data_IF_105069446305
#
_entry.id   IF_105069446305
#
_cell.length_a   1.000
_cell.length_b   1.000
_cell.length_c   1.000
_cell.angle_alpha   90.00
_cell.angle_beta   90.00
_cell.angle_gamma   90.00
#
_symmetry.space_group_name_H-M   'P 1'
#
loop_
_entity.id
_entity.type
_entity.pdbx_description
1 polymer ?
#
# COMPACT_ATOMS: atom_id res chain seq x y z
N UNK A 1 20.19 7.31 -9.18
CA UNK A 1 19.59 6.39 -8.99
C UNK A 1 18.08 6.21 -8.51
N UNK A 2 17.24 5.54 -8.97
CA UNK A 2 15.69 5.49 -8.45
C UNK A 2 15.55 4.78 -6.80
N UNK A 3 14.92 6.21 -6.35
CA UNK A 3 14.91 5.18 -4.89
C UNK A 3 13.51 4.37 -5.03
N UNK A 4 14.04 3.21 -3.96
CA UNK A 4 12.34 2.34 -3.80
C UNK A 4 11.30 2.88 -3.73
N UNK A 5 10.04 2.63 -4.07
CA UNK A 5 8.69 2.75 -4.03
C UNK A 5 7.42 1.99 -3.22
N UNK A 6 7.20 2.45 -2.48
CA UNK A 6 5.87 1.93 -2.46
C UNK A 6 4.53 2.43 -2.27
N UNK A 7 3.48 1.60 -2.72
CA UNK A 7 2.17 2.01 -3.51
C UNK A 7 1.16 1.94 -1.95
N UNK A 8 0.23 3.10 -1.23
CA UNK A 8 -0.08 2.82 0.12
C UNK A 8 -1.77 3.24 -1.03
N UNK A 9 -2.68 2.33 -0.48
CA UNK A 9 -4.36 2.54 -0.42
C UNK A 9 -4.73 2.90 0.32
N UNK A 10 -5.39 3.94 0.74
CA UNK A 10 -5.99 4.40 2.50
C UNK A 10 -7.16 4.19 2.41
N UNK A 11 -8.22 4.08 2.89
CA UNK A 11 -9.77 4.03 3.42
C UNK A 11 -10.43 3.24 2.76
N UNK A 12 -9.47 1.86 2.97
CA UNK A 12 -10.04 0.79 2.16
C UNK A 12 -11.50 0.54 2.74
N UNK A 13 -12.11 0.37 3.91
CA UNK A 13 -13.01 0.53 3.70
C UNK A 13 -14.66 1.06 3.57
N UNK A 14 -13.82 2.03 2.49
CA UNK A 14 -14.90 2.83 1.70
C UNK A 14 -15.05 2.25 0.68
N UNK A 15 -14.52 1.36 0.15
CA UNK A 15 -13.99 0.81 -1.50
C UNK A 15 -14.45 -1.05 -1.54
N UNK A 16 -15.09 -1.03 -2.57
CA UNK A 16 -15.99 -2.54 -2.40
C UNK A 16 -14.52 -3.34 -3.05
N UNK A 17 -14.37 -4.55 -2.63
CA UNK A 17 -12.79 -5.09 -3.71
C UNK A 17 -12.77 -5.33 -4.75
N UNK A 18 -13.93 -4.87 -6.19
CA UNK A 18 -12.76 -4.76 -7.16
C UNK A 18 -12.53 -3.79 -7.54
N UNK A 19 -13.22 -2.33 -6.63
CA UNK A 19 -12.32 -1.13 -6.94
C UNK A 19 -10.77 -1.13 -6.17
N UNK A 20 -10.44 -1.94 -5.36
CA UNK A 20 -9.12 -1.69 -4.25
C UNK A 20 -8.16 -2.51 -5.44
N UNK A 21 -8.81 -4.05 -5.77
CA UNK A 21 -7.79 -4.45 -7.28
C UNK A 21 -7.81 -3.35 -8.38
N UNK A 22 -8.50 -2.86 -8.81
CA UNK A 22 -8.26 -2.20 -10.00
C UNK A 22 -7.33 -1.23 -9.81
N UNK A 23 -7.52 -0.07 -8.56
CA UNK A 23 -6.26 0.70 -7.96
C UNK A 23 -4.86 -0.29 -7.64
N UNK A 24 -4.67 -1.37 -6.86
CA UNK A 24 -3.60 -1.98 -7.51
C UNK A 24 -2.63 -2.07 -8.43
N UNK A 25 -3.88 -2.74 -9.29
CA UNK A 25 -3.30 -2.69 -10.77
C UNK A 25 -2.33 -1.22 -11.34
N UNK A 26 -3.00 -0.32 -11.17
CA UNK A 26 -2.83 0.92 -11.37
C UNK A 26 -1.31 1.07 -10.64
N UNK A 27 -1.40 0.80 -9.21
CA UNK A 27 0.17 1.53 -8.84
C UNK A 27 0.92 0.48 -9.23
N UNK A 28 0.85 -0.52 -9.31
CA UNK A 28 1.66 -1.89 -9.95
C UNK A 28 2.55 -1.44 -11.32
N UNK A 29 1.55 -0.75 -12.16
CA UNK A 29 2.15 -0.49 -13.49
C UNK A 29 2.71 1.14 -13.09
N UNK A 30 2.48 1.71 -12.42
CA UNK A 30 3.35 2.73 -11.89
C UNK A 30 4.83 2.53 -11.08
N UNK A 31 5.02 1.43 -11.08
CA UNK A 31 6.34 1.21 -10.17
C UNK A 31 6.01 0.93 -9.05
N UNK A 32 5.50 0.65 -8.66
CA UNK A 32 5.21 0.60 -6.46
C UNK A 32 5.54 -1.50 -6.27
N UNK A 33 6.22 -1.47 -6.03
CA UNK A 33 7.21 -2.76 -6.08
C UNK A 33 6.03 -3.28 -4.55
N UNK A 34 5.67 -2.89 -3.69
CA UNK A 34 5.00 -3.08 -2.34
C UNK A 34 3.89 -2.61 -2.21
N UNK A 35 2.78 -2.93 -2.38
CA UNK A 35 1.43 -2.01 -2.25
C UNK A 35 0.66 -2.69 -1.09
N UNK A 36 0.08 -2.16 -0.19
CA UNK A 36 -0.34 -2.23 1.15
C UNK A 36 -1.93 -1.37 0.91
N UNK A 37 -2.41 -2.03 1.23
CA UNK A 37 -4.35 -1.66 1.07
C UNK A 37 -4.78 -1.53 2.87
N UNK A 38 -4.84 -0.49 3.31
CA UNK A 38 -5.14 0.52 4.49
C UNK A 38 -6.47 0.99 4.90
N UNK A 39 -6.96 0.84 6.20
CA UNK A 39 -7.56 1.75 6.91
C UNK A 39 -7.35 2.46 8.51
N UNK A 40 -7.14 3.41 8.20
CA UNK A 40 -6.73 3.73 9.56
C UNK A 40 -8.01 4.04 10.20
N UNK A 41 -9.73 3.72 9.81
CA UNK A 41 -10.29 3.89 10.72
C UNK A 41 -10.88 2.57 11.02
N UNK A 42 -10.31 1.19 10.48
CA UNK A 42 -10.43 -0.32 10.78
C UNK A 42 -9.47 -0.62 11.65
N UNK A 43 -8.26 0.02 11.19
CA UNK A 43 -7.28 -0.71 11.77
C UNK A 43 -5.96 -1.71 10.49
N UNK A 44 -7.12 -2.04 9.20
CA UNK A 44 -6.72 -3.27 8.20
C UNK A 44 -5.36 -2.46 8.03
N UNK A 45 -4.50 -3.22 7.90
CA UNK A 45 -3.23 -3.44 6.67
C UNK A 45 -2.34 -2.09 7.39
N UNK A 46 -2.21 -1.42 8.66
CA UNK A 46 -1.41 -0.47 9.08
C UNK A 46 -0.08 -1.51 9.86
N UNK A 47 0.02 -2.82 10.36
CA UNK A 47 1.36 -3.25 10.77
C UNK A 47 1.82 -3.63 10.24
N UNK A 48 1.31 -4.35 9.00
CA UNK A 48 2.05 -4.23 7.88
C UNK A 48 2.77 -3.59 7.22
N UNK A 49 2.04 -2.40 6.94
CA UNK A 49 2.92 -1.04 6.10
C UNK A 49 4.14 -0.58 7.36
N UNK A 50 3.53 -0.24 8.82
CA UNK A 50 4.63 -0.47 9.56
C UNK A 50 5.95 -1.10 9.61
N UNK A 51 5.61 -1.95 9.50
CA UNK A 51 6.63 -3.53 9.56
C UNK A 51 7.32 -3.08 8.62
N UNK A 52 6.88 -2.71 7.21
CA UNK A 52 7.62 -2.16 5.71
C UNK A 52 8.61 -1.33 6.26
N UNK A 53 8.06 -0.19 6.88
CA UNK A 53 8.52 1.23 7.14
C UNK A 53 10.12 1.36 7.82
N UNK A 54 9.87 0.28 8.57
CA UNK A 54 10.96 0.05 9.92
C UNK A 54 11.90 -1.22 9.32
N UNK A 55 11.77 -1.33 8.20
CA UNK A 55 12.85 -1.78 7.36
C UNK A 55 14.12 -1.31 7.37
N UNK A 56 15.43 -2.10 7.03
CA UNK A 56 16.63 -0.76 6.73
C UNK A 56 16.99 -0.59 5.36
N UNK A 57 15.47 -1.18 4.39
CA UNK A 57 15.76 -1.42 3.37
C UNK A 57 15.02 -0.08 2.63
N UNK A 58 14.27 0.91 3.63
CA UNK A 58 13.62 2.10 3.11
C UNK A 58 14.23 2.86 3.96
N UNK A 59 14.89 3.35 4.42
CA UNK A 59 15.59 4.47 5.47
C UNK A 59 16.99 4.77 4.87
#
# INVERSE_FOLDING_TARGET
MNRPVIGVITKADLAAPPRLQQVRTWLDAAGAGHIFITSALTGDGLDDLFACLNTEEYQ
#
